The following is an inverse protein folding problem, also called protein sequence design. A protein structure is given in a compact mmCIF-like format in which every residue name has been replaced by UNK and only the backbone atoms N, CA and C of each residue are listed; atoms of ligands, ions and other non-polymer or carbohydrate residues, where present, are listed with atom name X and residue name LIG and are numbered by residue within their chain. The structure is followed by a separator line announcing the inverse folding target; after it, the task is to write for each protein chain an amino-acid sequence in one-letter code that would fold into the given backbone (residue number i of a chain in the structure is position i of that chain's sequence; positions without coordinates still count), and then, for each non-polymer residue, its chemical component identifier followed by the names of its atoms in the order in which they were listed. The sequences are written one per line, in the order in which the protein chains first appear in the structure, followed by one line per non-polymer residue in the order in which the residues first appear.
data_IF_483904441940
#
_entry.id   IF_483904441940
#
_cell.length_a   1.000
_cell.length_b   1.000
_cell.length_c   1.000
_cell.angle_alpha   90.00
_cell.angle_beta   90.00
_cell.angle_gamma   90.00
#
_symmetry.space_group_name_H-M   'P 1'
#
loop_
_entity.id
_entity.type
_entity.pdbx_description
1 polymer ?
#
# COMPACT_ATOMS: atom_id res chain seq x y z
N UNK A 1 -53.30 -4.46 69.98
CA UNK A 1 -51.87 -3.66 69.55
C UNK A 1 -51.39 -4.15 68.23
N UNK A 2 -51.13 -3.53 67.26
CA UNK A 2 -51.22 -3.34 65.80
C UNK A 2 -49.70 -2.62 66.06
N UNK A 3 -49.05 -3.06 65.89
CA UNK A 3 -47.34 -2.52 65.39
C UNK A 3 -47.19 -2.34 64.06
N UNK A 4 -47.12 -1.25 63.61
CA UNK A 4 -46.72 -0.46 62.26
C UNK A 4 -45.82 -0.55 61.87
N UNK A 5 -45.06 -1.82 60.13
CA UNK A 5 -43.61 -1.20 60.25
C UNK A 5 -43.25 -0.05 59.73
N UNK A 6 -41.91 0.74 60.01
CA UNK A 6 -41.52 1.78 59.21
C UNK A 6 -40.99 1.27 57.82
N UNK A 7 -41.21 2.70 56.91
CA UNK A 7 -41.29 2.69 55.86
C UNK A 7 -40.02 3.04 55.29
N UNK A 8 -38.55 2.32 55.26
CA UNK A 8 -37.50 3.36 54.79
C UNK A 8 -37.98 3.88 53.57
N UNK A 9 -37.23 5.15 53.31
CA UNK A 9 -36.80 6.12 52.47
C UNK A 9 -36.38 5.02 51.19
N UNK A 10 -36.37 4.85 49.58
CA UNK A 10 -35.92 4.57 48.25
C UNK A 10 -35.30 5.83 48.35
N UNK A 11 -33.84 5.34 48.17
CA UNK A 11 -32.65 5.89 47.44
C UNK A 11 -32.49 5.99 46.19
N UNK A 12 -33.02 6.65 45.49
CA UNK A 12 -32.99 6.88 43.59
C UNK A 12 -31.87 6.17 43.35
N UNK A 13 -31.67 4.71 43.11
CA UNK A 13 -30.73 4.18 42.23
C UNK A 13 -30.08 5.13 41.09
N UNK A 14 -28.25 5.03 40.99
CA UNK A 14 -27.90 5.13 39.87
C UNK A 14 -28.19 4.44 38.67
N UNK A 15 -28.48 5.00 37.87
CA UNK A 15 -28.98 4.51 36.13
C UNK A 15 -27.56 4.37 35.33
N UNK A 16 -27.20 3.37 35.23
CA UNK A 16 -25.90 2.90 34.20
C UNK A 16 -25.88 3.13 33.18
N UNK A 17 -27.03 4.12 32.70
CA UNK A 17 -27.38 4.17 30.93
C UNK A 17 -26.87 5.55 30.74
N UNK A 18 -26.21 6.52 31.07
CA UNK A 18 -25.87 7.26 30.66
C UNK A 18 -24.77 7.14 29.41
N UNK A 19 -24.62 7.90 28.19
CA UNK A 19 -23.68 7.51 27.33
C UNK A 19 -22.49 7.95 27.54
N UNK A 20 -21.21 7.39 27.94
CA UNK A 20 -20.16 8.37 28.35
C UNK A 20 -20.06 9.05 27.52
N UNK A 21 -19.82 10.76 28.43
CA UNK A 21 -19.45 11.90 27.34
C UNK A 21 -18.60 11.77 26.61
N UNK A 22 -18.54 11.70 25.35
CA UNK A 22 -17.62 11.26 24.33
C UNK A 22 -17.13 12.91 24.42
N UNK A 23 -15.60 12.97 24.54
CA UNK A 23 -14.83 14.45 24.74
C UNK A 23 -14.85 15.24 23.49
N UNK A 24 -15.89 15.90 23.79
CA UNK A 24 -15.94 17.31 22.95
C UNK A 24 -14.83 17.88 22.67
N UNK A 25 -14.27 17.98 22.51
CA UNK A 25 -12.94 18.79 21.51
C UNK A 25 -11.91 17.81 20.64
N UNK A 26 -12.41 17.57 19.90
CA UNK A 26 -11.51 17.14 18.60
C UNK A 26 -11.58 18.82 17.82
N UNK A 27 -10.35 19.44 17.38
CA UNK A 27 -10.13 20.66 17.27
C UNK A 27 -10.35 20.32 15.87
N UNK A 28 -10.79 21.50 15.02
CA UNK A 28 -10.90 21.73 13.74
C UNK A 28 -9.31 21.41 12.83
N UNK A 29 -8.61 21.08 13.32
CA UNK A 29 -7.18 20.49 12.64
C UNK A 29 -7.13 19.21 13.03
N UNK A 30 -7.42 18.47 14.17
CA UNK A 30 -7.52 17.08 14.66
C UNK A 30 -8.48 16.48 13.08
N UNK A 31 -9.71 17.16 13.31
CA UNK A 31 -10.32 16.63 12.15
C UNK A 31 -10.61 16.55 10.52
N UNK A 32 -9.38 18.08 10.39
CA UNK A 32 -8.86 18.12 9.23
C UNK A 32 -8.09 16.83 8.95
N UNK A 33 -6.84 16.97 9.75
CA UNK A 33 -5.83 16.02 10.12
C UNK A 33 -6.42 13.99 9.51
N UNK A 34 -7.64 13.91 10.43
CA UNK A 34 -7.95 12.36 10.14
C UNK A 34 -8.48 12.79 8.16
N UNK A 35 -9.13 13.64 7.95
CA UNK A 35 -9.69 13.05 7.12
C UNK A 35 -8.66 13.47 5.63
N UNK A 36 -7.64 14.19 5.98
CA UNK A 36 -6.21 13.78 4.80
C UNK A 36 -5.56 12.33 4.65
N UNK A 37 -5.48 12.27 6.60
CA UNK A 37 -4.97 10.69 6.26
C UNK A 37 -6.22 9.59 6.00
N UNK A 38 -7.44 9.62 5.94
CA UNK A 38 -8.18 8.90 5.66
C UNK A 38 -8.22 9.00 3.76
N UNK A 39 -7.89 9.77 3.15
CA UNK A 39 -7.57 9.82 1.90
C UNK A 39 -6.81 9.43 1.40
N UNK A 40 -5.28 10.12 2.11
CA UNK A 40 -4.37 8.54 1.56
C UNK A 40 -4.28 7.91 1.66
N UNK A 41 -5.01 7.02 3.13
CA UNK A 41 -4.64 5.77 3.42
C UNK A 41 -5.68 5.15 1.95
N UNK A 42 -6.69 5.71 1.41
CA UNK A 42 -7.92 4.81 0.65
C UNK A 42 -7.13 5.03 -1.13
N UNK A 43 -6.14 6.59 -1.26
CA UNK A 43 -5.50 6.30 -2.52
C UNK A 43 -4.37 5.43 -2.57
N UNK A 44 -3.96 5.28 -1.10
CA UNK A 44 -2.58 3.97 -1.17
C UNK A 44 -2.95 2.63 -1.14
N UNK A 45 -4.33 2.30 -1.06
CA UNK A 45 -5.10 1.30 -0.85
C UNK A 45 -5.52 1.11 -2.24
N UNK A 46 -5.99 1.95 -2.79
CA UNK A 46 -6.40 2.04 -4.43
C UNK A 46 -5.25 1.74 -5.03
N UNK A 47 -4.08 2.24 -5.39
CA UNK A 47 -3.14 1.88 -6.01
C UNK A 47 -2.41 0.75 -5.99
N UNK A 48 -2.23 0.36 -4.92
CA UNK A 48 -2.17 -1.15 -4.47
C UNK A 48 -3.30 -2.30 -5.11
N UNK A 49 -3.77 -2.05 -5.01
CA UNK A 49 -4.83 -2.85 -5.87
C UNK A 49 -5.48 -2.86 -7.53
N UNK A 50 -5.25 -1.26 -7.93
CA UNK A 50 -5.85 -1.14 -8.99
C UNK A 50 -4.85 -0.23 -9.82
N UNK A 51 -3.98 0.52 -9.37
CA UNK A 51 -2.71 1.50 -9.98
C UNK A 51 -1.84 0.68 -10.56
N UNK A 52 -2.21 -0.20 -11.67
CA UNK A 52 -1.20 -0.99 -11.63
C UNK A 52 0.40 -1.63 -10.91
N UNK A 53 0.02 -2.28 -9.95
CA UNK A 53 0.49 -2.93 -9.28
C UNK A 53 1.55 -2.22 -8.09
N UNK A 54 1.79 -1.68 -7.42
CA UNK A 54 3.20 -1.35 -6.35
C UNK A 54 3.54 -2.57 -6.29
N UNK A 55 3.30 -3.62 -5.63
CA UNK A 55 3.42 -5.02 -4.88
C UNK A 55 3.14 -5.97 -6.00
N UNK A 56 3.68 -6.72 -5.43
CA UNK A 56 3.42 -8.47 -6.23
C UNK A 56 4.60 -8.95 -7.11
N UNK A 57 3.57 -9.24 -8.26
CA UNK A 57 3.96 -9.44 -9.43
C UNK A 57 4.29 -8.90 -10.47
N UNK A 58 3.71 -8.21 -10.98
CA UNK A 58 3.96 -7.06 -11.17
C UNK A 58 4.95 -5.99 -11.36
N UNK A 59 5.60 -5.37 -10.51
CA UNK A 59 6.51 -4.63 -10.35
C UNK A 59 7.81 -5.58 -10.81
N UNK A 60 8.03 -6.69 -10.60
CA UNK A 60 9.48 -7.43 -10.81
C UNK A 60 9.59 -7.84 -12.50
N UNK A 61 8.28 -7.68 -12.83
CA UNK A 61 7.91 -8.48 -14.30
C UNK A 61 8.26 -7.20 -15.02
N UNK A 62 7.81 -5.86 -14.75
CA UNK A 62 8.13 -4.46 -15.50
C UNK A 62 9.65 -4.07 -14.99
N UNK A 63 10.19 -4.56 -14.03
CA UNK A 63 11.50 -3.79 -14.14
C UNK A 63 12.35 -4.73 -15.00
N UNK A 64 12.20 -6.63 -14.83
CA UNK A 64 12.73 -7.35 -16.14
C UNK A 64 12.29 -6.62 -17.37
N UNK A 65 11.68 -6.30 -17.97
CA UNK A 65 11.12 -5.54 -18.67
C UNK A 65 11.80 -4.56 -19.58
N UNK A 66 12.41 -3.69 -18.35
CA UNK A 66 13.01 -2.27 -18.71
C UNK A 66 14.65 -2.55 -19.31
N UNK A 67 15.06 -3.96 -18.44
CA UNK A 67 16.10 -4.55 -19.26
C UNK A 67 16.24 -4.83 -20.66
N UNK A 68 17.52 -4.34 -21.39
CA UNK A 68 17.27 -4.44 -22.71
C UNK A 68 17.20 -6.43 -23.16
N UNK A 69 17.94 -7.14 -22.09
CA UNK A 69 18.10 -8.45 -22.40
C UNK A 69 16.71 -9.12 -21.39
N UNK A 70 15.78 -8.23 -21.14
CA UNK A 70 14.45 -8.65 -20.27
C UNK A 70 14.97 -9.97 -19.25
N UNK A 71 16.61 -9.87 -18.78
CA UNK A 71 16.79 -10.64 -17.35
C UNK A 71 18.01 -9.91 -16.66
N UNK A 72 17.56 -10.32 -15.18
CA UNK A 72 18.44 -9.80 -14.11
C UNK A 72 19.09 -11.01 -13.33
N UNK A 73 20.09 -10.72 -12.19
CA UNK A 73 20.16 -11.79 -11.16
C UNK A 73 18.56 -11.79 -9.92
N UNK A 74 18.68 -12.80 -10.06
CA UNK A 74 18.04 -12.47 -7.90
C UNK A 74 18.47 -11.86 -7.23
N UNK A 75 19.75 -11.84 -7.69
CA UNK A 75 20.42 -10.74 -5.97
C UNK A 75 20.52 -9.36 -6.55
N UNK A 76 20.22 -8.66 -7.70
CA UNK A 76 20.10 -7.41 -8.31
C UNK A 76 18.28 -7.42 -8.28
N UNK A 77 17.46 -7.90 -8.22
CA UNK A 77 16.41 -8.08 -7.91
C UNK A 77 15.84 -7.78 -6.65
N UNK A 78 16.75 -8.79 -5.21
CA UNK A 78 16.33 -8.39 -4.44
C UNK A 78 17.01 -7.00 -3.66
N UNK A 79 17.86 -6.54 -4.24
CA UNK A 79 18.65 -5.78 -4.01
C UNK A 79 17.46 -4.33 -4.34
N UNK A 80 17.09 -4.45 -5.65
CA UNK A 80 15.97 -3.11 -6.50
C UNK A 80 14.67 -2.87 -5.11
N UNK A 81 14.27 -4.16 -4.74
CA UNK A 81 13.10 -4.16 -3.94
C UNK A 81 13.34 -4.09 -2.58
N UNK A 82 14.64 -4.15 -2.23
CA UNK A 82 14.59 -4.26 -0.31
C UNK A 82 13.49 -5.77 0.09
N UNK A 83 13.84 -6.73 -0.43
CA UNK A 83 13.28 -8.08 -0.16
C UNK A 83 13.92 -8.95 0.54
N UNK A 84 13.22 -9.76 1.56
CA UNK A 84 14.21 -10.52 1.63
C UNK A 84 14.36 -11.61 1.31
N UNK A 85 15.26 -12.54 1.26
CA UNK A 85 15.50 -13.51 0.09
C UNK A 85 14.44 -14.75 0.03
N UNK A 86 13.91 -14.71 1.19
CA UNK A 86 12.46 -15.91 1.26
C UNK A 86 11.53 -15.41 0.38
N UNK A 87 11.23 -13.89 0.94
CA UNK A 87 10.01 -13.69 0.26
C UNK A 87 10.26 -13.41 -1.36
N UNK A 88 11.34 -12.82 -1.81
CA UNK A 88 11.28 -12.78 -3.46
C UNK A 88 11.33 -14.33 -3.82
N UNK A 89 11.87 -15.52 -3.32
CA UNK A 89 12.04 -16.28 -3.46
C UNK A 89 10.80 -16.99 -3.72
N UNK A 90 9.87 -17.05 -3.18
CA UNK A 90 8.08 -16.96 -3.00
C UNK A 90 7.52 -15.62 -4.50
N UNK A 91 7.55 -15.53 -4.70
CA UNK A 91 6.83 -14.02 -5.73
C UNK A 91 7.84 -14.59 -7.04
N UNK A 92 9.16 -15.21 -6.82
CA UNK A 92 9.88 -15.51 -7.91
C UNK A 92 9.45 -17.16 -8.48
N UNK A 93 8.47 -18.12 -7.40
CA UNK A 93 8.14 -19.38 -7.39
C UNK A 93 7.01 -19.32 -8.29
N UNK A 94 5.79 -18.35 -7.47
CA UNK A 94 4.61 -18.03 -8.27
C UNK A 94 4.83 -17.55 -9.78
N UNK A 95 5.85 -16.48 -10.11
CA UNK A 95 5.76 -15.95 -11.52
C UNK A 95 6.48 -17.12 -12.43
N UNK A 96 7.63 -18.24 -11.87
CA UNK A 96 7.73 -19.33 -12.56
C UNK A 96 6.75 -20.29 -13.06
N UNK A 97 5.74 -20.46 -11.83
CA UNK A 97 4.42 -21.50 -12.08
C UNK A 97 3.69 -20.63 -13.15
N UNK A 98 3.47 -19.27 -13.56
CA UNK A 98 2.54 -18.54 -14.12
C UNK A 98 3.45 -18.72 -15.09
N UNK A 99 4.65 -19.18 -15.70
CA UNK A 99 4.95 -18.77 -16.91
C UNK A 99 5.33 -17.73 -17.48
N UNK A 100 5.62 -16.62 -16.76
CA UNK A 100 5.99 -15.48 -16.65
C UNK A 100 7.15 -15.30 -16.99
N UNK A 101 8.26 -15.89 -16.27
CA UNK A 101 9.75 -16.12 -16.23
C UNK A 101 10.42 -17.57 -16.21
N UNK A 102 11.55 -17.51 -16.26
CA UNK A 102 12.32 -18.92 -16.30
C UNK A 102 13.59 -18.45 -15.74
N UNK A 103 14.02 -19.16 -14.29
CA UNK A 103 15.19 -19.36 -13.73
C UNK A 103 15.88 -19.92 -13.94
N UNK A 104 17.77 -19.91 -14.31
CA UNK A 104 18.47 -20.97 -14.87
C UNK A 104 19.36 -20.31 -13.79
N UNK A 105 20.73 -21.03 -14.13
CA UNK A 105 22.18 -20.89 -13.31
C UNK A 105 22.69 -20.07 -14.38
N UNK A 106 23.44 -18.87 -14.06
CA UNK A 106 23.86 -18.11 -14.52
C UNK A 106 25.16 -18.83 -15.06
N UNK A 107 25.81 -18.88 -16.57
CA UNK A 107 26.64 -19.60 -16.98
C UNK A 107 28.38 -19.43 -16.35
N UNK A 108 28.54 -18.01 -15.74
CA UNK A 108 29.82 -17.15 -15.64
C UNK A 108 29.83 -17.44 -13.57
N UNK A 109 29.08 -17.48 -13.32
CA UNK A 109 28.20 -18.02 -11.68
C UNK A 109 27.28 -18.62 -11.17
N UNK A 110 27.69 -20.05 -11.12
CA UNK A 110 26.94 -21.45 -10.74
C UNK A 110 26.03 -21.33 -9.49
N UNK A 111 26.60 -19.77 -8.83
CA UNK A 111 26.29 -19.44 -7.53
C UNK A 111 24.71 -18.58 -7.96
N UNK A 112 24.56 -17.68 -8.70
CA UNK A 112 23.86 -17.17 -8.91
C UNK A 112 22.47 -17.70 -9.86
N UNK A 113 21.50 -16.80 -9.67
CA UNK A 113 20.39 -17.47 -10.48
C UNK A 113 20.14 -15.82 -11.70
N UNK A 114 19.73 -16.44 -12.49
CA UNK A 114 19.54 -15.29 -13.50
C UNK A 114 17.74 -15.78 -13.61
N UNK A 115 16.96 -14.77 -13.95
CA UNK A 115 16.05 -14.31 -14.05
C UNK A 115 15.49 -13.75 -15.39
N UNK A 116 14.87 -14.68 -16.04
CA UNK A 116 14.53 -13.88 -17.35
C UNK A 116 12.92 -14.06 -17.65
N UNK A 117 12.50 -13.04 -18.67
CA UNK A 117 10.98 -12.89 -18.87
C UNK A 117 10.67 -14.16 -20.19
N UNK A 118 10.17 -14.69 -20.19
CA UNK A 118 9.47 -15.22 -21.35
C UNK A 118 8.62 -14.75 -22.10
N UNK A 119 8.00 -14.71 -23.19
CA UNK A 119 7.08 -14.37 -24.68
C UNK A 119 5.87 -13.83 -23.73
N UNK A 120 4.98 -14.78 -22.66
CA UNK A 120 4.09 -14.73 -21.74
C UNK A 120 4.62 -13.32 -21.00
N UNK A 121 5.76 -13.07 -20.28
CA UNK A 121 5.94 -12.25 -19.31
C UNK A 121 6.39 -10.98 -20.30
N UNK A 122 6.74 -11.07 -21.23
CA UNK A 122 6.91 -9.51 -21.84
C UNK A 122 5.24 -8.97 -22.10
N UNK A 123 4.04 -10.47 -22.70
CA UNK A 123 3.08 -9.77 -23.23
C UNK A 123 2.62 -8.94 -21.67
N UNK A 124 2.48 -9.79 -20.91
CA UNK A 124 2.29 -9.23 -19.45
C UNK A 124 2.72 -7.92 -18.97
N UNK A 125 3.95 -7.81 -18.80
CA UNK A 125 4.62 -6.67 -18.71
C UNK A 125 3.75 -5.45 -19.62
N UNK A 126 3.88 -5.39 -21.22
CA UNK A 126 3.05 -4.62 -21.81
C UNK A 126 1.55 -4.30 -21.95
N UNK A 127 0.93 -5.39 -20.84
CA UNK A 127 -0.10 -5.09 -20.72
C UNK A 127 -0.19 -4.46 -19.34
N UNK A 128 0.45 -4.59 -18.24
CA UNK A 128 0.55 -3.86 -17.29
C UNK A 128 1.26 -2.23 -17.70
N UNK A 129 1.80 -1.91 -18.28
CA UNK A 129 2.29 -0.71 -18.41
C UNK A 129 1.59 -0.24 -19.06
N UNK A 130 0.68 -0.74 -20.27
CA UNK A 130 -1.06 -0.05 -20.41
C UNK A 130 -1.67 0.29 -20.02
N UNK A 131 -1.61 -0.42 -18.67
CA UNK A 131 -2.94 0.00 -17.33
C UNK A 131 -2.02 1.27 -16.97
N UNK A 132 -0.99 1.12 -16.44
CA UNK A 132 -0.64 2.28 -15.43
C UNK A 132 -0.37 3.61 -16.45
N UNK A 133 -0.30 3.56 -17.89
CA UNK A 133 -0.16 4.63 -18.90
C UNK A 133 -2.12 5.27 -18.58
N UNK A 134 -2.68 4.30 -18.86
CA UNK A 134 -4.40 4.62 -18.97
C UNK A 134 -4.63 5.27 -17.13
N UNK A 135 -4.13 4.35 -16.40
CA UNK A 135 -4.55 4.96 -14.86
C UNK A 135 -4.02 6.18 -14.10
N UNK A 136 -2.70 6.69 -14.85
CA UNK A 136 -1.92 7.79 -14.69
C UNK A 136 -2.45 9.23 -15.67
N UNK A 137 -3.33 8.48 -16.18
CA UNK A 137 -4.08 9.55 -17.78
C UNK A 137 -5.37 10.42 -17.07
N UNK A 138 -6.12 9.14 -16.00
CA UNK A 138 -7.55 9.12 -15.39
C UNK A 138 -7.20 9.31 -13.86
N UNK A 139 -6.16 9.37 -13.37
CA UNK A 139 -6.13 9.35 -11.78
C UNK A 139 -6.25 10.54 -11.48
N UNK A 140 -6.13 11.63 -12.19
CA UNK A 140 -5.89 13.19 -11.77
C UNK A 140 -6.81 13.88 -12.25
N UNK A 141 -8.18 13.23 -13.74
CA UNK A 141 -8.64 13.72 -14.40
C UNK A 141 -9.84 15.32 -13.89
N UNK A 142 -9.51 14.89 -12.67
CA UNK A 142 -11.31 15.89 -11.83
C UNK A 142 -10.38 17.20 -10.84
N UNK A 143 -8.67 17.11 -11.28
CA UNK A 143 -7.86 18.34 -11.13
C UNK A 143 -7.72 18.75 -12.18
N UNK A 144 -7.48 20.25 -11.99
CA UNK A 144 -6.79 20.91 -12.84
C UNK A 144 -5.00 21.02 -13.21
N UNK A 145 -4.29 21.39 -13.86
CA UNK A 145 -3.23 21.45 -13.87
C UNK A 145 -2.20 21.83 -12.47
N UNK A 146 -2.84 23.19 -12.41
CA UNK A 146 -2.27 23.93 -10.84
C UNK A 146 -2.47 23.15 -9.66
N UNK A 147 -3.81 22.48 -9.26
CA UNK A 147 -4.00 21.60 -8.48
C UNK A 147 -3.22 20.30 -8.29
N UNK A 148 -2.98 19.98 -9.64
CA UNK A 148 -1.64 18.46 -9.92
C UNK A 148 -0.21 18.87 -9.16
N UNK A 149 -0.19 19.99 -9.59
CA UNK A 149 1.19 20.66 -8.97
C UNK A 149 1.45 20.85 -7.76
N UNK A 150 0.51 21.53 -7.27
CA UNK A 150 0.15 21.84 -5.38
C UNK A 150 0.06 20.64 -4.88
N UNK A 151 -0.64 19.58 -5.32
CA UNK A 151 -0.90 18.35 -4.85
C UNK A 151 0.52 17.57 -4.94
N UNK A 152 1.44 17.49 -5.64
CA UNK A 152 2.26 17.30 -5.80
C UNK A 152 3.30 17.67 -4.47
N UNK A 153 3.67 19.31 -4.88
CA UNK A 153 4.45 19.71 -3.54
C UNK A 153 4.19 19.24 -2.21
N UNK A 154 2.72 19.42 -1.98
CA UNK A 154 2.08 19.31 -0.93
C UNK A 154 2.27 17.66 -0.10
N UNK A 155 2.20 16.91 -1.08
CA UNK A 155 2.82 15.33 -0.83
C UNK A 155 4.32 14.98 -0.63
N UNK A 156 5.18 16.09 -1.30
CA UNK A 156 6.87 16.48 -0.91
C UNK A 156 7.16 16.59 0.05
N UNK A 157 6.05 17.48 0.52
CA UNK A 157 6.21 18.20 1.89
C UNK A 157 6.05 17.00 3.35
N UNK A 158 5.02 16.45 2.78
CA UNK A 158 4.52 15.13 3.83
C UNK A 158 5.64 14.53 3.94
N UNK A 159 5.94 13.77 3.09
CA UNK A 159 7.37 13.01 2.97
C UNK A 159 8.43 12.97 3.37
N UNK A 160 8.81 14.22 3.20
CA UNK A 160 10.09 14.55 4.45
C UNK A 160 9.77 14.53 5.92
N UNK A 161 8.73 15.45 6.19
CA UNK A 161 8.15 15.08 7.61
C UNK A 161 7.96 13.95 8.06
N UNK A 162 7.41 12.45 7.11
CA UNK A 162 7.38 11.57 7.75
C UNK A 162 8.56 10.61 7.47
N UNK A 163 9.47 10.85 6.78
CA UNK A 163 10.50 10.31 6.80
C UNK A 163 11.18 10.96 8.78
N UNK A 164 11.57 12.04 8.74
CA UNK A 164 12.21 12.91 10.01
C UNK A 164 11.44 12.32 11.20
N UNK A 165 9.72 11.29 11.02
CA UNK A 165 9.81 11.44 12.38
C UNK A 165 10.26 9.53 12.72
N UNK A 166 10.75 8.73 11.60
CA UNK A 166 11.05 7.65 11.38
C UNK A 166 12.61 7.20 12.55
N UNK A 167 12.98 8.53 12.48
CA UNK A 167 14.54 8.90 12.79
C UNK A 167 14.57 8.85 14.33
#
# INVERSE_FOLDING_TARGET
MCVEPHAHPHEPGDDPSQPADEPETQSKEDRLAKRILHGLGFCGHYMHFHGGGISGKAPIVCLLAKQPTGELSQQELGMHFDLKPGSLSEILSKLELGGLIERSRNRKNRRQLTIRLTDAGWEEARIDQAARIRFREQAFSALTHDEREDLAEMLDKIRVTWEELDD
#
